data_IF_925155565225
#
_entry.id   IF_925155565225
#
_cell.length_a   1.000
_cell.length_b   1.000
_cell.length_c   1.000
_cell.angle_alpha   90.00
_cell.angle_beta   90.00
_cell.angle_gamma   90.00
#
_symmetry.space_group_name_H-M   'P 1'
#
loop_
_entity.id
_entity.type
_entity.pdbx_description
1 polymer ?
#
# COMPACT_ATOMS: atom_id res chain seq x y z
N UNK A 1 -18.39 -3.58 16.87
CA UNK A 1 -17.81 -2.61 16.94
C UNK A 1 -17.98 -1.52 15.55
N UNK A 2 -18.26 -0.74 15.21
CA UNK A 2 -18.69 0.21 14.36
C UNK A 2 -18.09 1.31 14.60
N UNK A 3 -17.19 2.46 14.33
CA UNK A 3 -16.45 3.23 14.48
C UNK A 3 -16.09 4.15 12.85
N UNK A 4 -17.51 4.37 12.35
CA UNK A 4 -17.24 5.13 11.19
C UNK A 4 -17.87 6.46 11.82
N UNK A 5 -17.28 7.11 12.06
CA UNK A 5 -17.12 8.82 12.69
C UNK A 5 -16.14 9.31 11.56
N UNK A 6 -17.25 10.20 10.73
CA UNK A 6 -16.72 10.76 9.66
C UNK A 6 -15.53 11.56 10.42
N UNK A 7 -15.02 11.39 10.82
CA UNK A 7 -13.59 12.56 11.02
C UNK A 7 -12.04 11.96 11.57
N UNK A 8 -11.92 10.53 10.51
CA UNK A 8 -10.86 10.07 10.51
C UNK A 8 -9.72 10.23 9.83
N UNK A 9 -8.95 11.52 10.19
CA UNK A 9 -8.33 12.20 9.82
C UNK A 9 -6.86 10.86 9.29
N UNK A 10 -6.49 11.37 7.91
CA UNK A 10 -5.09 10.00 7.72
C UNK A 10 -3.94 11.13 8.33
N UNK A 11 -3.08 10.02 8.73
CA UNK A 11 -1.74 10.18 9.31
C UNK A 11 -0.90 9.32 8.10
N UNK A 12 0.23 10.72 8.04
CA UNK A 12 1.15 10.21 7.28
C UNK A 12 2.48 10.09 7.55
N UNK A 13 3.04 8.83 7.49
CA UNK A 13 4.24 8.23 7.97
C UNK A 13 5.58 8.10 7.03
N UNK A 14 6.79 8.47 6.84
CA UNK A 14 7.90 7.88 6.51
C UNK A 14 7.97 6.89 6.80
N UNK A 15 8.51 5.99 5.80
CA UNK A 15 8.78 4.70 6.38
C UNK A 15 9.88 4.34 4.90
N UNK A 16 11.25 3.85 6.04
CA UNK A 16 12.80 3.07 5.31
C UNK A 16 12.69 1.97 5.29
N UNK A 17 12.72 1.44 3.85
CA UNK A 17 12.85 0.03 3.80
C UNK A 17 13.93 -0.35 2.97
N UNK A 18 15.08 -1.80 3.36
CA UNK A 18 16.05 -1.56 3.15
C UNK A 18 16.22 -3.37 2.85
N UNK A 19 17.44 -3.20 2.05
CA UNK A 19 17.90 -5.08 1.54
C UNK A 19 16.73 -5.60 0.62
N UNK A 20 16.48 -7.26 1.14
CA UNK A 20 15.43 -7.70 0.48
C UNK A 20 13.71 -7.15 0.39
N UNK A 21 13.44 -6.37 1.72
CA UNK A 21 12.03 -6.06 1.63
C UNK A 21 12.17 -4.55 0.53
N UNK A 22 13.24 -4.00 0.53
CA UNK A 22 12.99 -2.83 -0.27
C UNK A 22 13.27 -2.92 -1.85
N UNK A 23 13.56 -4.15 -2.29
CA UNK A 23 13.26 -5.22 -3.81
C UNK A 23 11.92 -5.27 -3.68
N UNK A 24 11.01 -6.27 -2.62
CA UNK A 24 9.69 -6.25 -2.67
C UNK A 24 8.92 -4.83 -2.92
N UNK A 25 9.14 -4.22 -2.28
CA UNK A 25 8.96 -3.29 -2.48
C UNK A 25 8.53 -2.54 -3.60
N UNK A 26 10.02 -2.18 -4.13
CA UNK A 26 9.89 -1.66 -5.62
C UNK A 26 9.35 -2.71 -6.62
N UNK A 27 9.05 -3.79 -6.38
CA UNK A 27 9.18 -4.69 -7.68
C UNK A 27 7.09 -4.64 -7.61
N UNK A 28 6.70 -5.07 -6.53
CA UNK A 28 5.45 -5.05 -6.28
C UNK A 28 4.39 -3.93 -5.70
N UNK A 29 5.03 -2.71 -4.86
CA UNK A 29 4.25 -1.95 -4.61
C UNK A 29 4.49 -0.61 -5.67
N UNK A 30 3.06 -0.04 -5.62
CA UNK A 30 2.15 0.94 -6.63
C UNK A 30 1.81 2.08 -5.65
N UNK A 31 1.27 3.20 -6.16
CA UNK A 31 0.72 4.41 -5.58
C UNK A 31 -1.10 3.58 -5.22
N UNK A 32 -1.45 3.89 -3.71
CA UNK A 32 -2.54 3.18 -3.42
C UNK A 32 -2.63 1.53 -3.32
N UNK A 33 -1.26 1.32 -3.11
CA UNK A 33 -1.67 -0.65 -2.34
C UNK A 33 -1.53 -0.78 -0.98
N UNK A 34 -2.76 -1.25 -0.70
CA UNK A 34 -2.97 -1.48 0.63
C UNK A 34 -1.85 -2.47 1.43
N UNK A 35 -1.07 -1.93 2.76
CA UNK A 35 0.26 -2.69 2.78
C UNK A 35 0.42 -2.66 3.97
N UNK A 36 0.42 -4.05 4.89
CA UNK A 36 0.97 -4.25 6.22
C UNK A 36 2.51 -4.15 6.10
N UNK A 37 2.51 -3.14 7.51
CA UNK A 37 4.07 -2.89 7.41
C UNK A 37 4.50 -3.53 9.24
N UNK A 38 5.40 -4.02 9.33
CA UNK A 38 5.92 -4.21 10.84
C UNK A 38 7.38 -3.22 10.77
N UNK A 39 7.64 -2.92 12.05
CA UNK A 39 8.78 -2.16 11.92
C UNK A 39 8.76 -1.80 13.39
N UNK A 40 10.65 -0.34 13.65
CA UNK A 40 10.64 0.22 14.50
C UNK A 40 10.62 1.61 14.77
N UNK A 41 9.77 2.14 15.59
CA UNK A 41 9.77 3.75 15.11
C UNK A 41 11.14 4.79 15.50
N UNK A 42 11.16 5.57 14.92
CA UNK A 42 12.72 6.40 14.78
C UNK A 42 12.85 8.00 15.00
N UNK A 43 12.89 8.54 15.58
CA UNK A 43 13.14 9.88 15.51
C UNK A 43 14.64 10.32 14.97
N UNK A 44 14.70 10.54 14.16
CA UNK A 44 15.87 10.72 13.06
C UNK A 44 16.41 12.64 13.38
N UNK A 45 17.05 12.99 14.25
CA UNK A 45 17.47 14.01 14.54
C UNK A 45 18.68 14.98 13.75
N UNK A 46 18.82 15.92 12.91
CA UNK A 46 19.60 16.50 12.18
C UNK A 46 20.10 17.59 12.37
N UNK A 47 20.93 18.30 12.63
CA UNK A 47 21.59 19.93 12.40
C UNK A 47 21.29 20.29 11.39
N UNK A 48 20.56 21.45 10.74
CA UNK A 48 20.28 22.19 9.66
C UNK A 48 21.59 22.90 9.27
N UNK A 49 22.37 22.75 8.50
CA UNK A 49 23.56 23.56 8.01
C UNK A 49 23.19 24.95 7.63
N UNK A 50 21.88 25.37 7.34
CA UNK A 50 21.87 26.99 6.79
C UNK A 50 21.60 27.46 7.83
N UNK A 51 20.63 27.13 8.85
CA UNK A 51 20.35 27.76 10.49
C UNK A 51 20.68 27.72 11.19
N UNK A 52 21.28 26.28 11.61
CA UNK A 52 22.46 25.84 12.67
C UNK A 52 21.29 24.61 13.83
N UNK A 53 19.41 24.97 13.59
CA UNK A 53 18.50 24.42 14.46
C UNK A 53 18.50 22.82 14.48
N UNK A 54 18.32 22.45 15.67
CA UNK A 54 18.19 20.96 15.52
C UNK A 54 16.97 20.59 15.16
N UNK A 55 16.56 20.03 13.97
CA UNK A 55 15.50 19.40 13.27
C UNK A 55 15.44 18.21 13.78
N UNK A 56 14.12 17.78 13.74
CA UNK A 56 13.61 15.94 14.18
C UNK A 56 12.20 15.37 13.21
N UNK A 57 12.74 14.40 12.67
CA UNK A 57 11.75 13.65 12.08
C UNK A 57 11.44 12.12 12.41
N UNK A 58 9.84 12.23 12.49
CA UNK A 58 9.64 10.88 12.60
C UNK A 58 9.61 9.81 11.40
N UNK A 59 10.44 8.54 11.80
CA UNK A 59 10.49 7.53 10.38
C UNK A 59 10.31 6.12 11.00
N UNK A 60 9.53 5.36 10.19
CA UNK A 60 9.79 3.61 10.61
C UNK A 60 10.52 3.35 9.67
N UNK A 61 11.24 2.25 10.53
CA UNK A 61 12.20 1.48 9.69
C UNK A 61 11.97 0.26 9.57
N UNK A 62 11.23 -0.26 8.73
CA UNK A 62 10.37 -1.51 7.86
C UNK A 62 11.39 -2.75 8.53
N UNK A 63 10.70 -3.87 9.45
CA UNK A 63 11.39 -5.37 9.17
C UNK A 63 10.58 -6.03 8.27
N UNK A 64 9.13 -5.75 8.33
CA UNK A 64 8.75 -6.55 7.40
C UNK A 64 7.62 -6.15 6.63
N UNK A 65 7.46 -6.46 5.40
CA UNK A 65 6.29 -5.69 4.59
C UNK A 65 5.05 -6.84 4.38
N UNK A 66 4.13 -6.51 3.95
CA UNK A 66 3.13 -8.06 3.78
C UNK A 66 2.56 -6.78 2.86
N UNK A 67 1.82 -7.53 1.32
CA UNK A 67 0.92 -6.79 0.51
C UNK A 67 -0.18 -7.08 0.80
N UNK A 68 -1.17 -6.52 1.07
CA UNK A 68 -2.62 -6.68 1.41
C UNK A 68 -3.16 -6.27 -0.31
N UNK A 69 -4.22 -7.38 -0.42
CA UNK A 69 -4.98 -7.18 -1.60
C UNK A 69 -5.51 -6.12 -1.73
N UNK A 70 -5.65 -5.25 -2.83
CA UNK A 70 -6.97 -3.93 -2.69
C UNK A 70 -7.74 -4.81 -3.68
N UNK A 71 -8.91 -4.33 -2.69
CA UNK A 71 -10.55 -5.16 -3.67
C UNK A 71 -10.45 -4.75 -5.04
N UNK A 72 -9.46 -3.06 -5.69
CA UNK A 72 -10.04 -2.60 -6.75
C UNK A 72 -9.00 -3.22 -7.72
N UNK A 73 -8.09 -4.29 -7.37
CA UNK A 73 -7.53 -5.18 -8.44
C UNK A 73 -8.26 -6.07 -8.69
N UNK A 74 -9.34 -6.64 -8.44
CA UNK A 74 -10.49 -7.72 -8.08
C UNK A 74 -11.12 -6.80 -9.79
N UNK A 75 -11.49 -5.75 -9.75
CA UNK A 75 -12.19 -5.31 -10.56
C UNK A 75 -11.61 -4.69 -11.88
N UNK A 76 -10.18 -4.19 -11.98
CA UNK A 76 -9.73 -4.34 -13.24
C UNK A 76 -9.36 -5.30 -14.16
N UNK A 77 -9.51 -6.66 -13.90
CA UNK A 77 -9.37 -7.73 -14.58
C UNK A 77 -10.46 -8.37 -15.21
N UNK A 78 -11.71 -7.80 -15.11
CA UNK A 78 -13.12 -8.84 -15.02
C UNK A 78 -13.55 -7.91 -16.99
N UNK A 79 -12.54 -7.11 -18.02
CA UNK A 79 -13.21 -6.87 -18.56
C UNK A 79 -12.54 -7.47 -20.19
N UNK A 80 -12.80 -8.53 -20.37
CA UNK A 80 -12.79 -9.11 -21.83
C UNK A 80 -13.06 -10.45 -21.64
N UNK A 81 -14.59 -10.99 -22.48
CA UNK A 81 -14.77 -11.72 -23.52
C UNK A 81 -15.31 -12.98 -23.46
N UNK A 82 -16.72 -13.36 -24.42
CA UNK A 82 -17.16 -14.38 -24.38
C UNK A 82 -18.69 -14.66 -23.70
N UNK A 83 -20.06 -14.18 -24.78
CA UNK A 83 -20.12 -14.86 -25.84
C UNK A 83 -21.39 -15.77 -25.78
N UNK A 84 -22.23 -15.39 -26.51
CA UNK A 84 -23.69 -16.06 -26.31
C UNK A 84 -23.29 -17.23 -26.43
N UNK A 85 -24.29 -18.59 -25.44
CA UNK A 85 -24.95 -19.58 -25.77
C UNK A 85 -25.98 -19.88 -26.32
N UNK A 86 -26.29 -19.34 -27.53
CA UNK A 86 -27.26 -19.87 -28.68
C UNK A 86 -27.24 -21.28 -29.10
N UNK A 87 -27.16 -21.85 -28.13
CA UNK A 87 -26.76 -24.02 -28.64
C UNK A 87 -28.52 -24.33 -28.76
N UNK A 88 -29.15 -24.17 -30.02
CA UNK A 88 -29.60 -24.78 -31.18
C UNK A 88 -30.69 -25.63 -30.68
N UNK A 89 -31.39 -25.81 -30.42
CA UNK A 89 -32.45 -26.51 -29.67
C UNK A 89 -33.13 -27.30 -31.21
N UNK A 90 -32.46 -28.49 -31.36
CA UNK A 90 -32.56 -29.84 -32.59
C UNK A 90 -33.69 -30.39 -32.05
N UNK A 91 -34.86 -29.97 -33.08
CA UNK A 91 -36.11 -30.80 -32.95
C UNK A 91 -35.73 -31.87 -33.89
N UNK A 92 -35.55 -33.73 -33.25
CA UNK A 92 -35.67 -34.71 -33.36
C UNK A 92 -36.02 -35.34 -35.17
#
# INVERSE_FOLDING_TARGET
VNRRSGNDEPDWFNLEIWGKQAQVAADYVRKGSLLGIIGSFKLDRWTDRSSGEERSKPVVRVDRLELLGSKRDAEAGGGMGGGEPSDEEVPF
#
